data_IF_316729822734
#
_entry.id   IF_316729822734
#
_cell.length_a   1.000
_cell.length_b   1.000
_cell.length_c   1.000
_cell.angle_alpha   90.00
_cell.angle_beta   90.00
_cell.angle_gamma   90.00
#
_symmetry.space_group_name_H-M   'P 1'
#
loop_
_entity.id
_entity.type
_entity.pdbx_description
1 polymer ?
#
# COMPACT_ATOMS: atom_id res chain seq x y z
N UNK A 1 12.55 -11.57 -8.17
CA UNK A 1 12.31 -9.78 -8.75
C UNK A 1 11.34 -9.42 -8.23
N UNK A 2 10.62 -9.52 -7.21
CA UNK A 2 9.05 -9.53 -6.71
C UNK A 2 9.22 -8.34 -5.63
N UNK A 3 10.31 -7.92 -4.93
CA UNK A 3 10.14 -7.03 -3.73
C UNK A 3 9.78 -5.51 -4.05
N UNK A 4 9.33 -5.02 -5.23
CA UNK A 4 9.12 -3.99 -5.40
C UNK A 4 7.73 -3.64 -4.98
N UNK A 5 7.23 -4.40 -4.88
CA UNK A 5 5.60 -4.19 -4.21
C UNK A 5 5.64 -3.66 -2.51
N UNK A 6 7.28 -3.92 -2.44
CA UNK A 6 7.62 -3.60 -0.50
C UNK A 6 7.70 -2.15 -0.58
N UNK A 7 8.13 -1.14 -1.61
CA UNK A 7 8.63 -0.11 -1.74
C UNK A 7 7.32 0.41 -2.19
N UNK A 8 5.80 0.49 -2.45
CA UNK A 8 4.73 1.45 -2.74
C UNK A 8 4.94 1.75 -1.74
N UNK A 9 3.10 2.78 -1.72
CA UNK A 9 3.25 3.35 -0.28
C UNK A 9 1.80 3.08 0.20
N UNK A 10 1.96 2.22 0.93
CA UNK A 10 1.04 2.21 2.13
C UNK A 10 0.54 2.75 2.83
N UNK A 11 -0.88 3.40 3.11
CA UNK A 11 -1.89 3.85 4.33
C UNK A 11 -2.45 2.88 4.56
N UNK A 12 -2.70 3.12 6.27
CA UNK A 12 -3.90 2.73 6.87
C UNK A 12 -5.11 4.08 7.78
N UNK A 13 -5.71 3.49 7.39
CA UNK A 13 -6.53 4.56 7.69
C UNK A 13 -8.07 3.96 8.87
N UNK A 14 -8.04 4.67 10.03
CA UNK A 14 -9.73 4.26 10.44
C UNK A 14 -10.69 4.95 10.12
N UNK A 15 -11.91 3.65 9.51
CA UNK A 15 -13.27 4.42 8.42
C UNK A 15 -14.13 3.87 10.38
N UNK A 16 -14.81 5.46 10.54
CA UNK A 16 -15.86 5.03 11.27
C UNK A 16 -17.17 4.24 11.08
N UNK A 17 -17.30 4.55 9.55
CA UNK A 17 -18.30 3.73 9.21
C UNK A 17 -18.98 2.40 8.81
N UNK A 18 -17.21 2.06 8.74
CA UNK A 18 -16.90 0.66 8.76
C UNK A 18 -16.66 -0.14 10.24
N UNK A 19 -16.17 0.55 11.26
CA UNK A 19 -15.40 0.32 12.65
C UNK A 19 -14.55 -0.63 12.39
N UNK A 20 -13.58 -0.25 11.61
CA UNK A 20 -12.56 -0.55 11.17
C UNK A 20 -11.59 -0.52 9.97
N UNK A 21 -9.96 -0.92 10.49
CA UNK A 21 -9.32 -0.03 9.51
C UNK A 21 -8.56 -0.39 8.03
N UNK A 22 -8.54 0.45 7.21
CA UNK A 22 -8.48 0.46 5.85
C UNK A 22 -7.55 0.57 5.46
N UNK A 23 -6.77 -0.26 4.57
CA UNK A 23 -5.73 -0.24 3.89
C UNK A 23 -5.60 -0.17 2.41
N UNK A 24 -4.54 0.26 2.38
CA UNK A 24 -4.77 1.10 0.80
C UNK A 24 -3.49 1.15 -0.25
N UNK A 25 -3.22 1.29 -1.20
CA UNK A 25 -1.77 1.44 -1.85
C UNK A 25 -2.20 2.29 -2.66
N UNK A 26 -1.43 3.50 -2.71
CA UNK A 26 -1.80 4.29 -3.80
C UNK A 26 -1.18 4.26 -5.33
N UNK A 27 -0.18 3.28 -5.55
CA UNK A 27 -0.36 2.60 -6.87
C UNK A 27 -1.40 1.83 -7.15
N UNK A 28 -1.80 1.31 -6.61
CA UNK A 28 -3.07 0.40 -6.65
C UNK A 28 -4.48 0.65 -5.88
N UNK A 29 -5.33 2.19 -6.58
CA UNK A 29 -6.35 2.58 -5.74
C UNK A 29 -7.45 1.85 -5.94
N UNK A 30 -7.51 0.80 -6.76
CA UNK A 30 -8.93 -0.21 -7.08
C UNK A 30 -8.57 -1.33 -5.83
N UNK A 31 -7.13 -1.51 -5.27
CA UNK A 31 -6.99 -2.67 -4.02
C UNK A 31 -7.48 -1.83 -2.48
N UNK A 32 -8.58 -2.72 -1.81
CA UNK A 32 -8.39 -2.35 -0.38
C UNK A 32 -8.47 -3.19 0.53
N UNK A 33 -7.97 -3.15 1.87
CA UNK A 33 -8.18 -4.11 2.66
C UNK A 33 -9.08 -3.86 3.84
N UNK A 34 -9.51 -4.68 4.44
CA UNK A 34 -10.24 -4.57 5.81
C UNK A 34 -10.31 -4.77 6.96
N UNK A 35 -9.68 -4.16 8.27
CA UNK A 35 -9.25 -5.23 9.18
C UNK A 35 -9.86 -4.44 10.56
N UNK A 36 -9.77 -5.59 11.53
CA UNK A 36 -9.69 -4.41 13.18
C UNK A 36 -9.00 -4.04 13.51
N UNK A 37 -7.42 -4.64 13.22
CA UNK A 37 -6.40 -3.90 13.91
C UNK A 37 -5.68 -3.34 12.37
N UNK A 38 -4.96 -2.41 12.76
CA UNK A 38 -3.75 -1.77 11.84
C UNK A 38 -2.72 -2.79 11.44
N UNK A 39 -2.63 -3.30 12.22
CA UNK A 39 -1.30 -4.16 11.77
C UNK A 39 -1.91 -5.57 10.72
N UNK A 40 -2.76 -6.23 11.06
CA UNK A 40 -3.81 -7.31 10.11
C UNK A 40 -4.23 -6.59 9.08
N UNK A 41 -4.45 -5.30 8.85
CA UNK A 41 -4.57 -4.26 8.17
C UNK A 41 -3.49 -4.11 6.95
N UNK A 42 -2.47 -3.62 7.30
CA UNK A 42 -1.02 -3.85 6.56
C UNK A 42 -1.11 -5.30 6.24
N UNK A 43 -0.56 -6.02 6.93
CA UNK A 43 -0.23 -7.42 6.47
C UNK A 43 -0.99 -7.78 5.44
N UNK A 44 -2.92 -7.77 5.76
CA UNK A 44 -3.78 -7.79 4.15
C UNK A 44 -3.35 -7.21 3.12
N UNK A 45 -3.08 -5.96 3.09
CA UNK A 45 -3.04 -4.87 1.67
C UNK A 45 -1.56 -5.67 1.28
N UNK A 46 -0.20 -5.72 2.24
CA UNK A 46 0.59 -6.53 1.30
C UNK A 46 0.84 -7.84 0.88
N UNK A 47 -0.21 -8.14 1.32
CA UNK A 47 -0.70 -9.79 0.84
C UNK A 47 -1.10 -9.75 -0.72
N UNK A 48 -2.62 -8.90 -0.73
CA UNK A 48 -3.16 -8.30 -1.52
C UNK A 48 -2.40 -8.11 -2.94
N UNK A 49 -1.58 -7.03 -2.48
CA UNK A 49 -0.90 -6.01 -3.28
C UNK A 49 0.18 -7.22 -3.69
N UNK A 50 0.57 -7.91 -3.40
CA UNK A 50 1.90 -8.76 -3.80
C UNK A 50 1.23 -10.11 -4.78
N UNK A 51 0.02 -10.66 -4.91
CA UNK A 51 -0.68 -11.58 -5.50
C UNK A 51 -1.59 -10.90 -6.51
N UNK A 52 -1.17 -9.57 -6.54
CA UNK A 52 -1.84 -8.79 -7.65
C UNK A 52 -0.55 -8.42 -8.87
N UNK A 53 0.40 -8.46 -8.45
CA UNK A 53 1.87 -8.52 -8.82
C UNK A 53 2.13 -9.40 -9.73
N UNK A 54 2.00 -10.61 -8.70
CA UNK A 54 2.56 -12.04 -9.58
C UNK A 54 1.27 -12.05 -10.69
N UNK A 55 -0.07 -12.11 -10.33
CA UNK A 55 -1.28 -12.06 -11.26
C UNK A 55 -0.43 -10.97 -12.71
N UNK A 56 -0.21 -9.85 -12.46
CA UNK A 56 0.30 -8.97 -13.66
C UNK A 56 1.74 -9.52 -14.26
N UNK A 57 2.48 -10.08 -13.65
CA UNK A 57 3.87 -10.76 -13.78
C UNK A 57 3.58 -12.07 -14.94
N UNK A 58 2.52 -12.77 -14.36
CA UNK A 58 2.05 -13.67 -15.22
C UNK A 58 1.56 -13.17 -16.58
N UNK A 59 0.45 -12.65 -16.56
CA UNK A 59 0.14 -11.77 -17.57
C UNK A 59 0.82 -11.40 -18.94
N UNK A 60 1.99 -11.02 -18.39
CA UNK A 60 2.73 -10.34 -19.28
C UNK A 60 2.50 -8.51 -19.32
N UNK A 61 1.28 -8.11 -17.76
CA UNK A 61 1.17 -6.85 -17.98
C UNK A 61 1.85 -5.53 -16.94
N UNK A 62 2.23 -4.60 -17.70
CA UNK A 62 3.31 -3.40 -16.92
C UNK A 62 2.96 -3.16 -15.84
N UNK A 63 3.78 -3.49 -14.52
CA UNK A 63 3.57 -3.33 -13.19
C UNK A 63 4.13 -2.06 -12.83
N UNK A 64 2.95 -1.00 -12.10
CA UNK A 64 3.22 0.47 -11.36
C UNK A 64 4.64 0.81 -10.80
N UNK A 65 5.14 1.86 -11.23
CA UNK A 65 6.60 2.20 -10.79
C UNK A 65 6.21 2.84 -9.66
N UNK A 66 6.95 2.52 -8.31
CA UNK A 66 6.74 3.13 -6.87
C UNK A 66 6.47 4.41 -7.06
N UNK A 67 5.66 5.43 -5.81
CA UNK A 67 5.66 6.59 -5.98
C UNK A 67 6.68 6.72 -4.88
N UNK A 68 7.67 7.43 -5.25
CA UNK A 68 9.09 7.65 -4.26
C UNK A 68 9.41 9.30 -3.91
N UNK A 69 9.04 9.72 -2.94
CA UNK A 69 9.18 11.42 -2.67
C UNK A 69 10.34 10.97 -2.26
N UNK A 70 11.79 11.63 -2.41
CA UNK A 70 12.99 12.03 -1.81
C UNK A 70 12.88 13.16 -0.73
N UNK A 71 13.08 11.99 0.90
CA UNK A 71 12.78 12.49 1.68
C UNK A 71 13.59 13.61 2.30
N UNK A 72 14.54 14.37 1.22
CA UNK A 72 15.14 15.55 1.41
C UNK A 72 14.62 16.59 1.42
N UNK A 73 13.27 16.86 1.36
CA UNK A 73 12.37 17.67 0.97
C UNK A 73 11.29 17.72 2.75
N UNK A 74 10.82 16.53 3.50
CA UNK A 74 10.77 16.23 4.61
C UNK A 74 10.73 16.45 5.42
N UNK A 75 12.33 16.54 5.91
CA UNK A 75 12.99 17.11 7.19
C UNK A 75 12.53 18.31 7.71
N UNK A 76 11.97 19.22 6.94
CA UNK A 76 11.40 20.40 7.47
C UNK A 76 9.68 20.51 7.80
N UNK A 77 9.32 19.80 8.01
CA UNK A 77 7.79 19.82 8.02
C UNK A 77 7.30 18.83 9.45
N UNK A 78 8.06 18.61 9.85
CA UNK A 78 8.23 17.26 11.64
C UNK A 78 8.50 18.22 12.37
N UNK A 79 8.59 19.31 12.55
CA UNK A 79 8.89 19.97 14.42
C UNK A 79 7.94 20.38 14.13
N UNK A 80 6.70 20.34 14.88
CA UNK A 80 6.16 21.14 15.60
C UNK A 80 5.83 21.34 17.42
#
# INVERSE_FOLDING_TARGET
MTDIFEKYTYRVTWSEEDEAFVGLCSEFPSLSWLAETSEQTLKGIHYVVKDCVEAMLKNGEEIPIPIIYPITCLIFSARK
#
